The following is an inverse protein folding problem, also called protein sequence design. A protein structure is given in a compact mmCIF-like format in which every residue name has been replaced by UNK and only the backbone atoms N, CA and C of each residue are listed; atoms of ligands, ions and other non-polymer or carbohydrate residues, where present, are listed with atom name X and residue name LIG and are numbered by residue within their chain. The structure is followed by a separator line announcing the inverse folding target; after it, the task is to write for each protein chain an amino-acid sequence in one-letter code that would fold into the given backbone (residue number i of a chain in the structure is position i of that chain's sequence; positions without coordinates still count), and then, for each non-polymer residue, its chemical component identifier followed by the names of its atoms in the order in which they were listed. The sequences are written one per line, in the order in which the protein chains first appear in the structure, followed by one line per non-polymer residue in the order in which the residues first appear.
data_IF_925535151327
#
_entry.id   IF_925535151327
#
_cell.length_a   1.000
_cell.length_b   1.000
_cell.length_c   1.000
_cell.angle_alpha   90.00
_cell.angle_beta   90.00
_cell.angle_gamma   90.00
#
_symmetry.space_group_name_H-M   'P 1'
#
loop_
_entity.id
_entity.type
_entity.pdbx_description
1 polymer ?
#
# COMPACT_ATOMS: atom_id res chain seq x y z
N UNK A 1 -7.15 7.87 -10.77
CA UNK A 1 -6.55 5.96 -10.63
C UNK A 1 -7.60 5.36 -11.32
N UNK A 2 -7.04 4.34 -11.94
CA UNK A 2 -8.26 3.68 -12.81
C UNK A 2 -7.61 2.51 -12.10
N UNK A 3 -8.12 0.85 -12.11
CA UNK A 3 -8.26 -0.65 -12.13
C UNK A 3 -8.74 -1.32 -13.29
N UNK A 4 -7.75 -1.79 -13.55
CA UNK A 4 -8.23 -3.47 -14.30
C UNK A 4 -9.01 -4.16 -13.02
N UNK A 5 -10.14 -4.17 -13.61
CA UNK A 5 -11.48 -5.05 -12.56
C UNK A 5 -11.63 -5.93 -13.42
N UNK A 6 -11.61 -7.27 -12.93
CA UNK A 6 -11.88 -8.50 -13.62
C UNK A 6 -12.52 -9.42 -12.22
N UNK A 7 -13.38 -10.17 -12.44
CA UNK A 7 -13.80 -11.74 -12.18
C UNK A 7 -13.31 -12.45 -11.90
N UNK A 8 -12.99 -13.32 -10.72
CA UNK A 8 -12.66 -14.29 -11.00
C UNK A 8 -13.49 -15.33 -9.96
N UNK A 9 -14.02 -16.27 -10.16
CA UNK A 9 -14.62 -17.32 -10.09
C UNK A 9 -16.20 -16.63 -9.55
N UNK A 10 -16.22 -16.18 -7.80
CA UNK A 10 -17.11 -15.84 -7.21
C UNK A 10 -16.76 -14.51 -6.43
N UNK A 11 -15.70 -13.77 -7.02
CA UNK A 11 -14.86 -12.93 -6.42
C UNK A 11 -14.39 -12.02 -7.40
N UNK A 12 -14.44 -10.60 -7.24
CA UNK A 12 -13.83 -9.63 -8.18
C UNK A 12 -12.13 -9.13 -7.70
N UNK A 13 -10.94 -8.98 -8.34
CA UNK A 13 -9.84 -8.42 -8.33
C UNK A 13 -10.01 -7.22 -9.41
N UNK A 14 -9.60 -6.49 -7.99
CA UNK A 14 -9.46 -4.91 -8.90
C UNK A 14 -7.21 -4.91 -8.72
N UNK A 15 -7.17 -4.12 -10.12
CA UNK A 15 -5.17 -3.91 -10.01
C UNK A 15 -4.75 -2.88 -10.91
N UNK A 16 -4.25 -2.29 -9.60
CA UNK A 16 -3.76 -1.10 -9.82
C UNK A 16 -2.34 -1.21 -10.52
N UNK A 17 -2.21 -0.73 -11.63
CA UNK A 17 -0.67 -0.49 -12.16
C UNK A 17 -0.05 0.90 -12.23
N UNK A 18 1.40 0.51 -12.25
CA UNK A 18 1.98 2.14 -11.98
C UNK A 18 3.48 1.73 -12.44
N UNK A 19 4.24 2.77 -13.03
CA UNK A 19 5.13 2.31 -13.44
C UNK A 19 5.78 3.88 -13.05
N UNK A 20 6.98 3.55 -11.92
CA UNK A 20 7.97 4.79 -11.03
C UNK A 20 9.16 4.58 -11.36
N UNK A 21 9.49 6.11 -11.50
CA UNK A 21 11.24 6.67 -11.77
C UNK A 21 11.43 6.60 -10.20
N UNK A 22 11.67 5.53 -9.48
CA UNK A 22 11.93 5.85 -8.19
C UNK A 22 12.66 4.04 -7.90
N UNK A 23 13.66 3.91 -6.93
CA UNK A 23 14.26 2.88 -6.51
C UNK A 23 13.00 2.35 -5.65
N UNK A 24 13.53 0.69 -5.69
CA UNK A 24 12.54 -0.21 -5.09
C UNK A 24 12.81 0.32 -3.42
N UNK A 25 14.08 1.03 -2.80
CA UNK A 25 14.08 1.54 -1.40
C UNK A 25 12.98 2.41 -1.33
N UNK A 26 13.60 3.70 -2.08
CA UNK A 26 12.34 5.00 -2.04
C UNK A 26 10.95 4.73 -2.04
N UNK A 27 10.77 3.60 -2.92
CA UNK A 27 8.92 2.88 -2.81
C UNK A 27 8.83 2.60 -1.26
N UNK A 28 9.79 1.39 -1.21
CA UNK A 28 9.39 0.89 0.44
C UNK A 28 9.26 1.64 1.49
N UNK A 29 9.53 3.13 1.34
CA UNK A 29 10.30 3.86 2.43
C UNK A 29 8.60 4.50 2.66
N UNK A 30 7.62 4.49 1.50
CA UNK A 30 6.46 4.90 1.43
C UNK A 30 5.27 4.48 2.32
N UNK A 31 5.97 2.88 2.27
CA UNK A 31 5.08 2.24 3.64
C UNK A 31 5.47 2.18 4.34
N UNK A 32 7.01 2.41 4.36
CA UNK A 32 6.87 1.63 5.99
C UNK A 32 7.90 2.78 6.75
N UNK A 33 7.83 4.25 6.38
CA UNK A 33 7.68 5.22 7.19
C UNK A 33 6.49 6.22 7.31
N UNK A 34 5.74 6.13 8.85
CA UNK A 34 4.87 7.04 9.05
C UNK A 34 5.46 8.30 8.42
N UNK A 35 5.81 9.04 8.70
CA UNK A 35 5.59 10.21 8.06
C UNK A 35 5.76 10.09 6.41
N UNK A 36 6.25 9.12 5.74
CA UNK A 36 6.32 8.80 4.18
C UNK A 36 4.90 8.46 3.80
N UNK A 37 4.01 7.73 4.86
CA UNK A 37 3.14 7.13 4.33
C UNK A 37 1.56 7.93 4.85
N UNK A 38 1.36 8.85 5.47
CA UNK A 38 0.67 9.57 5.80
C UNK A 38 0.27 10.95 4.57
N UNK A 39 1.50 10.96 4.32
CA UNK A 39 1.45 11.94 2.87
C UNK A 39 0.55 11.49 1.56
N UNK A 40 -0.15 10.13 1.93
CA UNK A 40 -0.96 9.58 0.56
C UNK A 40 -1.61 8.42 0.99
N UNK A 41 -1.88 8.33 2.42
CA UNK A 41 -3.08 7.56 3.04
C UNK A 41 -2.89 7.65 4.61
N UNK A 42 -3.46 8.51 5.18
CA UNK A 42 -3.16 9.24 6.59
C UNK A 42 -3.91 8.31 8.00
N UNK A 43 -4.80 7.71 7.34
CA UNK A 43 -5.63 6.68 8.35
C UNK A 43 -4.83 5.40 8.26
N UNK A 44 -3.51 5.35 7.95
CA UNK A 44 -2.90 3.61 7.64
C UNK A 44 -1.35 4.83 8.30
N UNK A 45 -1.10 3.68 9.38
CA UNK A 45 -0.21 3.73 10.25
C UNK A 45 0.82 2.01 10.30
N UNK A 46 2.23 1.74 10.16
CA UNK A 46 3.07 0.96 10.57
C UNK A 46 2.70 1.00 12.29
N UNK A 47 2.48 -0.26 12.35
CA UNK A 47 2.60 -0.72 14.07
C UNK A 47 4.06 -1.35 14.32
N UNK A 48 4.10 -2.59 13.71
CA UNK A 48 5.33 -3.77 13.63
C UNK A 48 5.57 -3.84 12.38
N UNK A 49 7.07 -3.83 11.83
CA UNK A 49 7.79 -3.92 10.89
C UNK A 49 8.95 -5.49 11.14
N UNK A 50 8.00 -6.07 11.01
CA UNK A 50 8.58 -7.41 11.28
C UNK A 50 7.75 -8.47 10.62
N UNK A 51 8.75 -9.77 11.11
CA UNK A 51 7.72 -10.97 10.37
C UNK A 51 6.37 -10.94 11.47
N UNK A 52 5.32 -11.51 10.97
CA UNK A 52 4.49 -11.42 12.23
C UNK A 52 3.76 -10.06 12.91
N UNK A 53 4.12 -8.81 11.88
CA UNK A 53 3.91 -7.74 11.71
C UNK A 53 2.76 -7.06 11.30
N UNK A 54 2.20 -6.10 11.36
CA UNK A 54 0.90 -5.61 11.02
C UNK A 54 1.01 -3.91 10.68
N UNK A 55 0.17 -3.16 10.06
CA UNK A 55 -0.38 -1.82 10.29
C UNK A 55 -1.62 -1.81 11.04
N UNK A 56 -1.90 -0.73 11.84
CA UNK A 56 -2.91 -0.23 12.29
C UNK A 56 -3.30 1.17 11.46
N UNK A 57 -5.20 0.59 11.30
CA UNK A 57 -6.21 1.92 10.31
C UNK A 57 -6.64 2.16 12.06
N UNK A 58 -6.45 4.09 11.29
CA UNK A 58 -6.46 4.93 12.31
C UNK A 58 -7.96 5.58 12.11
N UNK A 59 -8.92 4.99 12.68
CA UNK A 59 -10.64 5.67 12.24
C UNK A 59 -10.88 5.87 13.60
#
# INVERSE_FOLDING_TARGET
MIADIKKVGTNYQAIFSRKLLHSVEDVWTMFTENEKLKQWFDELCVGKLREGGYFKLRI
#
